data_IF_402028908301
#
_entry.id   IF_402028908301
#
_cell.length_a   1.000
_cell.length_b   1.000
_cell.length_c   1.000
_cell.angle_alpha   90.00
_cell.angle_beta   90.00
_cell.angle_gamma   90.00
#
_symmetry.space_group_name_H-M   'P 1'
#
loop_
_entity.id
_entity.type
_entity.pdbx_description
1 polymer ?
#
# COMPACT_ATOMS: atom_id res chain seq x y z
N UNK A 1 -12.16 -45.49 44.68
CA UNK A 1 -12.67 -46.55 44.12
C UNK A 1 -14.10 -45.66 43.91
N UNK A 2 -14.62 -45.55 45.45
CA UNK A 2 -15.94 -45.37 45.31
C UNK A 2 -16.31 -44.24 45.29
N UNK A 3 -15.81 -42.95 45.16
CA UNK A 3 -16.58 -41.13 45.02
C UNK A 3 -16.47 -41.30 43.23
N UNK A 4 -16.22 -41.99 42.34
CA UNK A 4 -16.15 -41.80 40.44
C UNK A 4 -17.23 -42.42 40.91
N UNK A 5 -18.24 -43.98 41.68
CA UNK A 5 -19.53 -44.27 41.46
C UNK A 5 -20.55 -43.91 41.56
N UNK A 6 -20.56 -43.12 42.39
CA UNK A 6 -21.85 -41.53 42.85
C UNK A 6 -21.93 -40.91 41.75
N UNK A 7 -20.85 -40.14 41.09
CA UNK A 7 -21.01 -39.02 40.00
C UNK A 7 -21.62 -39.31 38.74
N UNK A 8 -21.77 -40.94 38.89
CA UNK A 8 -21.94 -41.18 37.24
C UNK A 8 -23.17 -41.61 37.74
N UNK A 9 -23.66 -42.46 38.61
CA UNK A 9 -25.43 -42.60 38.91
C UNK A 9 -26.12 -41.18 39.49
N UNK A 10 -25.61 -39.93 39.81
CA UNK A 10 -26.37 -38.76 40.15
C UNK A 10 -26.41 -38.63 38.57
N UNK A 11 -25.69 -38.44 37.63
CA UNK A 11 -25.72 -38.09 36.03
C UNK A 11 -26.66 -38.35 35.71
N UNK A 12 -27.03 -39.70 35.59
CA UNK A 12 -27.94 -40.59 34.78
C UNK A 12 -29.53 -40.48 35.36
N UNK A 13 -29.47 -40.24 36.77
CA UNK A 13 -30.82 -40.02 37.37
C UNK A 13 -31.01 -38.52 36.97
N UNK A 14 -30.44 -37.79 36.89
CA UNK A 14 -30.85 -36.68 36.85
C UNK A 14 -31.26 -36.20 34.90
N UNK A 15 -30.92 -36.77 34.70
CA UNK A 15 -30.93 -36.97 32.93
C UNK A 15 -32.48 -38.37 32.57
N UNK A 16 -32.83 -38.88 33.22
CA UNK A 16 -34.37 -39.34 33.35
C UNK A 16 -35.05 -38.40 33.76
N UNK A 17 -34.69 -37.86 34.54
CA UNK A 17 -35.69 -37.20 35.76
C UNK A 17 -36.19 -36.16 35.00
N UNK A 18 -35.23 -35.64 33.59
CA UNK A 18 -35.55 -34.44 32.86
C UNK A 18 -36.49 -34.79 31.99
N UNK A 19 -35.59 -35.86 31.19
CA UNK A 19 -36.22 -36.37 30.15
C UNK A 19 -37.89 -36.95 30.17
N UNK A 20 -38.53 -37.47 31.33
CA UNK A 20 -39.63 -37.75 32.09
C UNK A 20 -40.66 -36.89 32.07
N UNK A 21 -40.05 -35.44 32.79
CA UNK A 21 -40.60 -34.50 32.86
C UNK A 21 -40.91 -33.84 31.59
N UNK A 22 -40.66 -33.64 30.40
CA UNK A 22 -40.84 -32.79 29.55
C UNK A 22 -41.83 -33.84 28.77
N UNK A 23 -41.68 -35.19 29.00
CA UNK A 23 -42.71 -35.88 28.40
C UNK A 23 -43.90 -36.16 28.47
N UNK A 24 -44.15 -36.10 30.25
CA UNK A 24 -45.53 -35.28 30.66
C UNK A 24 -46.28 -34.34 31.33
N UNK A 25 -45.38 -33.26 31.17
CA UNK A 25 -45.50 -32.13 30.96
C UNK A 25 -45.46 -31.09 29.53
N UNK A 26 -46.63 -30.95 27.99
CA UNK A 26 -45.97 -30.53 27.09
C UNK A 26 -46.37 -29.17 27.19
N UNK A 27 -46.44 -28.35 28.03
CA UNK A 27 -47.13 -27.07 28.31
C UNK A 27 -46.13 -26.34 28.04
N UNK A 28 -44.86 -26.46 28.08
CA UNK A 28 -44.12 -24.97 27.76
C UNK A 28 -44.04 -24.56 25.97
N UNK A 29 -44.62 -23.76 25.47
CA UNK A 29 -45.00 -23.49 24.09
C UNK A 29 -44.24 -21.60 24.86
N UNK A 30 -43.27 -21.88 24.08
CA UNK A 30 -42.12 -20.73 24.09
C UNK A 30 -43.13 -19.95 22.70
N UNK A 31 -43.54 -18.58 23.33
CA UNK A 31 -44.49 -17.93 22.56
C UNK A 31 -43.73 -17.07 21.82
N UNK A 32 -42.86 -17.03 20.90
CA UNK A 32 -42.16 -15.75 19.76
C UNK A 32 -43.51 -14.97 18.82
N UNK A 33 -43.51 -13.98 20.15
CA UNK A 33 -44.22 -13.31 19.49
C UNK A 33 -42.91 -11.92 19.48
N UNK A 34 -42.87 -11.49 18.23
CA UNK A 34 -42.43 -10.13 17.33
C UNK A 34 -40.87 -10.37 16.62
N UNK A 35 -41.02 -9.49 15.28
CA UNK A 35 -40.49 -9.56 14.28
C UNK A 35 -38.96 -8.68 14.84
N UNK A 36 -38.28 -9.51 14.60
CA UNK A 36 -36.60 -9.08 14.58
C UNK A 36 -35.73 -10.23 14.50
N UNK A 37 -35.96 -10.97 12.95
CA UNK A 37 -34.64 -11.54 12.62
C UNK A 37 -33.38 -10.27 11.86
N UNK A 38 -32.55 -10.26 13.28
CA UNK A 38 -31.33 -9.11 13.26
C UNK A 38 -30.59 -10.41 12.44
N UNK A 39 -30.42 -10.42 10.95
CA UNK A 39 -29.86 -10.91 10.44
C UNK A 39 -28.49 -10.37 10.61
N UNK A 40 -27.71 -11.22 11.34
CA UNK A 40 -26.22 -10.59 11.31
C UNK A 40 -25.25 -10.99 10.23
N UNK A 41 -25.33 -9.93 9.24
CA UNK A 41 -24.29 -9.40 8.27
C UNK A 41 -22.93 -9.99 8.75
N UNK A 42 -22.65 -10.68 8.50
CA UNK A 42 -21.23 -10.80 8.75
C UNK A 42 -20.71 -10.71 7.61
N UNK A 43 -19.84 -9.01 7.33
CA UNK A 43 -19.63 -8.05 6.45
C UNK A 43 -18.12 -9.15 6.83
N UNK A 44 -17.85 -9.91 5.69
CA UNK A 44 -16.65 -10.15 5.72
C UNK A 44 -15.86 -8.61 4.70
N UNK A 45 -14.56 -8.56 5.70
CA UNK A 45 -13.97 -7.53 5.21
C UNK A 45 -13.60 -7.13 4.04
N UNK A 46 -13.93 -6.48 3.17
CA UNK A 46 -12.93 -6.08 1.91
C UNK A 46 -11.66 -5.98 1.34
N UNK A 47 -11.41 -6.92 0.77
CA UNK A 47 -9.81 -6.49 0.89
C UNK A 47 -9.62 -5.10 0.18
N UNK A 48 -8.52 -4.74 0.69
CA UNK A 48 -8.14 -2.75 0.07
C UNK A 48 -7.23 -3.26 -1.27
N UNK A 49 -7.77 -2.63 -2.43
CA UNK A 49 -6.55 -2.73 -3.55
C UNK A 49 -6.40 -1.70 -3.70
N UNK A 50 -5.46 -0.25 -3.62
CA UNK A 50 -5.47 0.66 -3.43
C UNK A 50 -4.55 0.97 -4.51
N UNK A 51 -4.90 2.08 -5.81
CA UNK A 51 -4.33 2.74 -7.12
C UNK A 51 -4.23 4.04 -6.75
N UNK A 52 -2.92 4.27 -6.33
CA UNK A 52 -2.14 5.81 -6.65
C UNK A 52 -1.74 6.27 -7.95
N UNK A 53 -2.72 7.31 -8.06
CA UNK A 53 -3.04 7.99 -9.16
C UNK A 53 -2.06 9.65 -9.05
N UNK A 54 -0.77 9.93 -9.56
CA UNK A 54 0.06 11.07 -9.37
C UNK A 54 -0.30 11.78 -10.20
N UNK A 55 -0.34 13.25 -10.37
CA UNK A 55 -0.93 14.03 -11.04
C UNK A 55 -0.39 14.44 -12.51
N UNK A 56 1.02 13.93 -12.18
CA UNK A 56 1.61 13.93 -13.70
C UNK A 56 1.28 12.83 -14.37
N UNK A 57 0.59 11.74 -14.04
CA UNK A 57 0.05 10.55 -15.16
C UNK A 57 -1.69 11.10 -15.39
N UNK A 58 -2.37 11.79 -14.98
CA UNK A 58 -3.62 12.08 -14.86
C UNK A 58 -3.91 11.90 -16.45
N UNK A 59 -3.19 12.77 -17.38
CA UNK A 59 -3.12 11.94 -18.91
C UNK A 59 -2.92 10.56 -19.29
N UNK A 60 -2.14 9.87 -19.01
CA UNK A 60 -2.09 8.72 -19.38
C UNK A 60 -3.00 7.79 -18.84
N UNK A 61 -3.64 8.06 -17.40
CA UNK A 61 -4.60 7.11 -16.76
C UNK A 61 -5.67 6.50 -17.21
N UNK A 62 -5.85 5.49 -16.91
CA UNK A 62 -7.44 4.95 -17.65
C UNK A 62 -8.60 5.99 -16.57
N UNK A 63 -9.20 6.19 -16.95
CA UNK A 63 -10.56 7.06 -16.68
C UNK A 63 -11.13 5.67 -15.31
N UNK A 64 -11.20 4.96 -15.70
CA UNK A 64 -12.19 3.53 -15.06
C UNK A 64 -11.32 2.64 -14.71
N UNK A 65 -10.65 2.18 -13.16
CA UNK A 65 -9.96 1.52 -12.74
C UNK A 65 -11.24 0.31 -11.63
N UNK A 66 -12.27 0.59 -11.89
CA UNK A 66 -13.10 -0.22 -11.04
C UNK A 66 -13.00 -1.58 -10.84
N UNK A 67 -12.65 -2.33 -11.62
CA UNK A 67 -12.42 -3.38 -12.23
C UNK A 67 -11.41 -4.30 -11.58
N UNK A 68 -10.16 -3.31 -10.89
CA UNK A 68 -9.26 -3.56 -10.60
C UNK A 68 -9.15 -3.12 -9.20
N UNK A 69 -9.35 -1.75 -8.80
CA UNK A 69 -9.05 -1.10 -7.13
C UNK A 69 -10.14 -1.16 -6.64
N UNK A 70 -10.09 -0.94 -5.37
CA UNK A 70 -11.16 -0.82 -4.31
C UNK A 70 -11.51 0.81 -3.90
N UNK A 71 -9.51 0.98 -4.07
CA UNK A 71 -9.91 2.95 -3.50
C UNK A 71 -8.91 3.34 -4.59
N UNK A 72 -9.54 5.13 -5.10
CA UNK A 72 -8.24 5.75 -5.79
C UNK A 72 -7.82 6.76 -4.65
N UNK A 73 -6.54 6.73 -4.93
CA UNK A 73 -5.43 7.41 -4.20
C UNK A 73 -5.18 9.08 -5.05
N UNK A 74 -5.07 10.04 -4.87
CA UNK A 74 -4.99 11.24 -5.59
C UNK A 74 -3.52 11.43 -4.74
N UNK A 75 -2.53 11.48 -5.47
CA UNK A 75 -1.13 11.50 -5.29
C UNK A 75 -0.72 12.59 -5.90
N UNK A 76 -0.70 13.88 -5.27
CA UNK A 76 -1.22 15.54 -5.79
C UNK A 76 -0.83 16.69 -4.45
N UNK A 77 -0.95 16.26 -3.46
CA UNK A 77 -0.27 17.69 -2.10
C UNK A 77 1.35 17.61 -1.25
N UNK A 78 2.00 18.49 -1.58
CA UNK A 78 2.92 18.61 -0.96
C UNK A 78 3.05 19.27 0.17
N UNK A 79 3.83 18.69 1.37
CA UNK A 79 3.55 19.57 2.69
C UNK A 79 4.75 20.54 2.70
N UNK A 80 4.12 21.61 3.09
CA UNK A 80 5.33 23.03 3.53
C UNK A 80 6.15 22.24 5.06
N UNK A 81 6.84 23.11 5.19
CA UNK A 81 7.67 22.90 6.80
C UNK A 81 7.51 23.04 7.85
N UNK A 82 5.90 23.88 7.56
CA UNK A 82 4.97 24.53 8.95
C UNK A 82 3.79 23.31 9.09
N UNK A 83 3.55 22.24 8.56
CA UNK A 83 2.18 21.03 7.93
C UNK A 83 1.59 21.90 7.21
N UNK A 84 1.88 22.83 6.82
CA UNK A 84 0.60 23.52 5.42
C UNK A 84 0.56 22.72 3.90
N UNK A 85 -0.69 23.07 3.09
CA UNK A 85 -0.19 22.16 2.20
C UNK A 85 0.64 23.10 1.21
N UNK A 86 1.66 22.70 0.60
CA UNK A 86 2.21 23.97 -0.56
C UNK A 86 1.34 24.34 -2.06
N UNK A 87 0.84 25.31 -1.88
CA UNK A 87 0.20 25.92 -2.92
C UNK A 87 1.30 26.54 -4.31
N UNK A 88 3.05 26.47 -3.78
CA UNK A 88 3.67 27.32 -4.88
C UNK A 88 4.63 27.21 -4.53
N UNK A 89 5.32 26.53 -5.65
CA UNK A 89 6.72 25.77 -5.52
C UNK A 89 8.16 26.78 -5.42
N UNK A 90 7.37 28.34 -5.88
CA UNK A 90 7.80 29.51 -5.31
C UNK A 90 7.08 30.71 -5.70
N UNK A 91 7.42 32.14 -5.50
CA UNK A 91 6.41 33.17 -5.20
C UNK A 91 5.54 33.09 -6.78
N UNK A 92 6.16 32.61 -8.05
CA UNK A 92 5.54 32.88 -9.74
C UNK A 92 5.21 31.63 -10.03
N UNK A 93 5.28 30.51 -9.25
CA UNK A 93 4.65 29.03 -9.88
C UNK A 93 3.86 28.03 -8.90
N UNK A 94 2.74 27.82 -9.32
CA UNK A 94 1.82 27.22 -8.27
C UNK A 94 2.28 25.89 -8.40
N UNK A 95 2.05 25.14 -7.02
CA UNK A 95 2.51 23.72 -7.13
C UNK A 95 1.38 23.06 -8.06
N UNK A 96 2.33 21.95 -9.10
CA UNK A 96 1.31 21.44 -9.70
C UNK A 96 0.45 20.58 -9.72
N UNK A 97 0.85 19.36 -8.87
CA UNK A 97 -0.65 18.96 -7.84
C UNK A 97 -1.72 20.05 -7.54
N UNK A 98 -1.46 20.41 -6.43
CA UNK A 98 -2.08 21.66 -5.97
C UNK A 98 -3.17 22.14 -7.29
N UNK A 99 -2.46 22.61 -8.19
CA UNK A 99 -2.98 23.54 -9.48
C UNK A 99 -3.75 22.50 -10.68
N UNK A 100 -3.78 21.23 -10.34
CA UNK A 100 -4.75 20.27 -10.88
C UNK A 100 -5.78 19.69 -10.67
N UNK A 101 -5.04 19.67 -9.13
CA UNK A 101 -6.97 19.64 -8.13
C UNK A 101 -7.46 20.72 -8.40
N UNK A 102 -7.29 21.83 -8.32
CA UNK A 102 -8.04 23.14 -7.64
C UNK A 102 -8.51 23.70 -9.35
N UNK A 103 -8.11 23.16 -10.23
CA UNK A 103 -8.77 23.05 -12.03
C UNK A 103 -9.60 22.24 -12.36
N UNK A 104 -9.72 20.91 -11.35
CA UNK A 104 -10.92 19.86 -11.11
C UNK A 104 -10.51 19.17 -12.30
N UNK A 105 -9.39 18.75 -12.74
CA UNK A 105 -8.49 17.62 -13.61
C UNK A 105 -8.68 16.62 -13.34
N UNK A 106 -9.01 16.12 -11.91
CA UNK A 106 -9.51 15.03 -12.08
C UNK A 106 -11.08 15.04 -11.75
N UNK A 107 -11.99 15.54 -11.81
CA UNK A 107 -13.47 15.20 -11.59
C UNK A 107 -14.11 14.62 -12.14
N UNK A 108 -13.89 14.20 -13.53
CA UNK A 108 -14.31 13.38 -14.13
C UNK A 108 -14.17 12.10 -13.14
N UNK A 109 -12.76 11.78 -13.16
CA UNK A 109 -12.25 10.31 -12.52
C UNK A 109 -12.31 10.27 -11.13
N UNK A 110 -12.94 11.23 -10.30
CA UNK A 110 -13.67 11.21 -8.93
C UNK A 110 -15.21 10.80 -9.39
N UNK A 111 -15.70 11.57 -10.07
CA UNK A 111 -17.08 11.12 -10.57
C UNK A 111 -17.23 9.63 -10.88
N UNK A 112 -16.30 9.43 -12.08
CA UNK A 112 -16.41 7.81 -12.36
C UNK A 112 -16.13 6.48 -10.98
N UNK A 113 -15.28 7.36 -10.40
CA UNK A 113 -14.41 6.21 -8.78
C UNK A 113 -16.02 6.12 -7.97
N UNK A 114 -16.36 7.23 -7.92
CA UNK A 114 -17.75 7.44 -6.79
C UNK A 114 -19.13 6.67 -7.34
N UNK A 115 -19.72 7.19 -8.77
CA UNK A 115 -20.38 5.96 -9.75
C UNK A 115 -20.97 4.63 -9.41
N UNK A 116 -19.06 4.22 -9.60
CA UNK A 116 -18.47 3.11 -9.15
C UNK A 116 -18.33 2.65 -7.97
N UNK A 117 -18.94 3.33 -6.72
CA UNK A 117 -18.31 2.91 -5.47
C UNK A 117 -16.49 2.65 -5.30
N UNK A 118 -16.03 3.51 -5.58
CA UNK A 118 -14.37 2.79 -5.15
C UNK A 118 -14.49 4.56 -4.04
N UNK A 119 -13.90 3.69 -3.14
CA UNK A 119 -13.03 4.95 -1.79
C UNK A 119 -12.24 6.04 -2.39
N UNK A 120 -12.42 7.06 -2.07
CA UNK A 120 -11.40 7.99 -2.89
C UNK A 120 -10.24 8.17 -1.10
N UNK A 121 -8.89 8.60 -1.62
CA UNK A 121 -7.98 8.95 -0.57
C UNK A 121 -7.17 9.74 -1.27
N UNK A 122 -7.12 10.71 -0.32
CA UNK A 122 -6.13 12.14 -0.52
C UNK A 122 -4.91 11.38 0.26
N UNK A 123 -3.63 11.73 -0.78
CA UNK A 123 -2.16 11.84 -0.70
C UNK A 123 -1.34 12.87 -0.36
N UNK A 124 -1.06 12.71 1.18
CA UNK A 124 0.06 14.13 1.29
C UNK A 124 1.50 13.61 0.99
N UNK A 125 2.26 14.44 0.53
CA UNK A 125 3.82 13.96 0.51
C UNK A 125 4.57 14.62 0.88
N UNK A 126 6.16 14.55 1.80
CA UNK A 126 7.08 15.11 1.78
C UNK A 126 8.29 13.77 1.98
N UNK A 127 9.04 14.49 0.37
CA UNK A 127 10.20 13.35 0.75
C UNK A 127 12.19 14.33 0.88
N UNK A 128 11.87 15.88 1.23
CA UNK A 128 13.18 16.64 1.32
C UNK A 128 13.32 16.10 3.22
N UNK A 129 14.10 15.67 3.68
CA UNK A 129 14.69 15.37 5.11
C UNK A 129 15.20 16.91 5.76
N UNK A 130 15.49 17.76 5.20
CA UNK A 130 15.63 19.41 5.87
C UNK A 130 14.28 19.71 6.30
N UNK A 131 13.17 19.34 5.01
CA UNK A 131 12.15 20.30 5.48
C UNK A 131 11.15 19.23 6.48
N UNK A 132 11.67 17.51 6.44
CA UNK A 132 10.56 17.09 7.39
C UNK A 132 10.95 17.10 8.67
N UNK A 133 12.33 17.28 9.14
CA UNK A 133 13.04 17.20 10.34
C UNK A 133 12.21 19.05 11.18
N UNK A 134 12.04 20.12 9.84
CA UNK A 134 11.30 21.05 10.43
C UNK A 134 9.82 20.90 10.53
N UNK A 135 9.15 19.90 9.22
CA UNK A 135 7.81 19.59 9.75
C UNK A 135 7.69 18.87 10.87
N UNK A 136 8.57 18.14 11.59
CA UNK A 136 8.11 17.33 12.66
C UNK A 136 8.51 17.89 14.08
N UNK A 137 9.48 19.20 13.66
CA UNK A 137 10.00 19.86 15.26
C UNK A 137 8.78 20.56 15.89
N UNK A 138 7.82 20.48 15.48
CA UNK A 138 6.32 21.16 16.61
C UNK A 138 5.64 20.39 15.79
N UNK A 139 5.51 18.75 16.73
CA UNK A 139 4.62 17.56 15.58
C UNK A 139 2.82 17.70 16.32
N UNK A 140 2.84 19.02 17.07
CA UNK A 140 1.30 19.20 17.05
C UNK A 140 0.72 20.58 16.22
N UNK A 141 1.49 21.54 16.80
CA UNK A 141 1.32 22.67 15.75
C UNK A 141 0.78 22.48 14.12
N UNK A 142 1.97 21.50 13.71
CA UNK A 142 1.75 21.23 12.08
C UNK A 142 1.26 20.24 11.68
N UNK A 143 0.74 19.34 12.75
CA UNK A 143 -0.70 18.39 12.66
C UNK A 143 -1.41 19.21 12.64
N UNK A 144 -1.90 20.35 13.08
CA UNK A 144 -2.92 20.78 13.03
C UNK A 144 -3.37 21.65 12.36
N UNK A 145 -1.76 22.61 11.83
CA UNK A 145 -2.05 23.17 9.90
C UNK A 145 -2.30 22.53 9.43
N UNK A 146 -1.91 21.32 8.71
CA UNK A 146 -2.03 20.50 7.95
C UNK A 146 -3.57 19.76 8.15
N UNK A 147 -4.13 19.14 9.22
CA UNK A 147 -5.22 19.18 9.21
C UNK A 147 -6.55 19.96 8.64
N UNK A 148 -6.40 20.81 9.74
CA UNK A 148 -7.27 22.38 8.95
C UNK A 148 -7.59 22.81 7.63
N UNK A 149 -6.31 22.20 6.69
CA UNK A 149 -6.20 22.64 4.98
C UNK A 149 -6.71 21.19 4.14
N UNK A 150 -6.08 20.09 5.23
CA UNK A 150 -6.73 18.71 4.20
C UNK A 150 -8.16 18.39 4.45
N UNK A 151 -8.63 18.28 5.66
CA UNK A 151 -10.14 18.13 5.98
C UNK A 151 -11.14 18.94 5.40
N UNK A 152 -11.07 19.83 4.79
CA UNK A 152 -12.00 20.68 3.91
C UNK A 152 -11.85 20.52 2.62
N UNK A 153 -10.88 20.21 2.47
CA UNK A 153 -10.47 19.33 0.83
C UNK A 153 -11.13 17.71 0.77
N UNK A 154 -11.29 17.23 1.81
CA UNK A 154 -11.01 15.61 1.87
C UNK A 154 -13.24 15.79 2.00
N UNK A 155 -13.46 17.04 2.74
CA UNK A 155 -15.37 16.87 2.73
C UNK A 155 -15.86 17.53 1.22
N UNK A 156 -14.82 18.31 0.72
CA UNK A 156 -15.15 19.00 -0.90
C UNK A 156 -15.44 18.10 -1.72
N UNK A 157 -14.64 17.06 -1.67
CA UNK A 157 -14.02 16.31 -2.93
C UNK A 157 -15.07 14.51 -2.74
N UNK A 158 -14.95 14.10 -1.15
CA UNK A 158 -15.61 13.47 -0.69
C UNK A 158 -14.13 12.22 -0.56
N UNK A 159 -13.16 12.79 -0.42
CA UNK A 159 -11.90 11.06 0.32
C UNK A 159 -12.26 10.86 1.75
N UNK A 160 -12.27 9.27 1.79
CA UNK A 160 -12.66 9.09 2.87
C UNK A 160 -11.35 8.10 3.94
N UNK A 161 -10.10 8.73 3.52
CA UNK A 161 -8.95 7.99 3.66
C UNK A 161 -8.11 9.41 3.68
N UNK A 162 -6.90 9.56 4.61
CA UNK A 162 -5.64 10.42 4.41
C UNK A 162 -4.67 9.33 4.42
N UNK A 163 -3.97 9.72 3.01
CA UNK A 163 -2.61 8.91 3.22
C UNK A 163 -1.42 9.71 3.48
N UNK A 164 -0.44 9.46 4.37
CA UNK A 164 0.37 10.14 4.49
C UNK A 164 1.89 9.21 4.33
N UNK A 165 2.64 10.51 2.65
CA UNK A 165 3.57 9.36 2.35
C UNK A 165 4.81 10.60 3.00
N UNK A 166 5.57 10.42 4.13
CA UNK A 166 6.81 11.25 4.63
C UNK A 166 8.19 10.36 5.09
N UNK A 167 8.62 10.25 3.61
CA UNK A 167 9.96 10.03 3.23
C UNK A 167 11.31 10.24 3.18
N UNK A 168 11.49 9.96 4.86
CA UNK A 168 13.19 10.06 5.20
C UNK A 168 14.19 9.11 5.77
N UNK A 169 14.77 8.35 4.55
CA UNK A 169 15.20 7.08 4.22
C UNK A 169 16.61 7.48 5.61
N UNK A 170 17.35 8.48 5.78
CA UNK A 170 18.12 8.85 6.41
C UNK A 170 18.04 8.62 8.31
N UNK A 171 19.22 7.77 8.89
CA UNK A 171 19.19 7.68 9.95
C UNK A 171 18.39 9.03 10.53
N UNK A 172 17.24 8.79 11.79
CA UNK A 172 16.93 9.97 12.49
C UNK A 172 17.41 9.48 14.16
N UNK A 173 16.93 10.42 15.25
CA UNK A 173 16.99 10.63 16.43
C UNK A 173 15.87 10.11 16.62
N UNK A 174 16.38 9.68 18.37
CA UNK A 174 14.88 8.92 19.12
C UNK A 174 13.58 10.09 18.80
N UNK A 175 14.40 11.20 19.35
CA UNK A 175 13.52 12.43 19.48
C UNK A 175 12.73 12.58 18.59
N UNK A 176 13.32 12.50 16.91
CA UNK A 176 12.75 12.57 15.79
C UNK A 176 11.26 11.70 15.71
N UNK A 177 11.93 10.62 15.71
CA UNK A 177 10.84 9.10 15.40
C UNK A 177 9.96 9.57 16.86
N UNK A 178 9.77 10.22 17.93
CA UNK A 178 8.95 10.50 18.64
C UNK A 178 8.36 11.51 18.05
N UNK A 179 8.77 12.36 17.72
CA UNK A 179 8.10 13.59 17.15
C UNK A 179 7.45 13.37 15.63
N UNK A 180 7.48 12.54 15.12
CA UNK A 180 7.26 11.99 13.81
C UNK A 180 5.97 11.12 14.43
N UNK A 181 6.20 10.31 15.20
CA UNK A 181 4.74 8.85 16.01
C UNK A 181 3.52 10.66 16.54
N UNK A 182 4.01 11.73 17.63
CA UNK A 182 3.16 12.38 17.82
C UNK A 182 2.26 13.60 16.67
N UNK A 183 3.07 13.69 15.41
CA UNK A 183 2.27 14.00 14.60
C UNK A 183 1.34 13.40 13.73
N UNK A 184 1.62 11.90 13.61
CA UNK A 184 0.62 11.71 13.25
C UNK A 184 -0.23 11.15 14.31
N UNK A 185 -0.46 10.61 15.40
CA UNK A 185 -1.17 10.90 16.23
C UNK A 185 -2.34 11.72 16.58
N UNK A 186 -1.66 13.14 16.44
CA UNK A 186 -2.78 14.10 16.62
C UNK A 186 -3.66 14.59 15.08
N UNK A 187 -2.33 13.79 13.60
CA UNK A 187 -3.49 14.11 12.74
C UNK A 187 -4.42 12.95 12.59
N UNK A 188 -4.43 11.78 13.58
CA UNK A 188 -5.63 10.48 13.54
C UNK A 188 -6.83 11.05 14.29
N UNK A 189 -6.29 11.70 15.62
CA UNK A 189 -7.11 12.52 16.30
C UNK A 189 -8.41 13.43 15.71
N UNK A 190 -7.96 14.03 14.84
CA UNK A 190 -8.05 15.35 14.07
C UNK A 190 -9.29 14.72 13.20
N UNK A 191 -8.85 13.39 12.62
CA UNK A 191 -9.60 13.30 11.51
C UNK A 191 -10.63 12.60 12.35
N UNK A 192 -10.58 11.90 13.48
CA UNK A 192 -11.55 11.16 14.33
C UNK A 192 -12.75 11.84 14.65
N UNK A 193 -12.12 13.12 15.36
CA UNK A 193 -12.99 14.16 15.42
C UNK A 193 -14.08 14.80 14.36
N UNK A 194 -13.15 14.66 13.34
CA UNK A 194 -14.28 15.45 12.27
C UNK A 194 -14.69 14.14 11.44
N UNK A 195 -14.82 12.82 12.30
CA UNK A 195 -15.49 11.54 11.66
C UNK A 195 -15.67 11.59 10.19
N UNK A 196 -14.25 11.81 9.61
CA UNK A 196 -14.26 11.90 7.87
C UNK A 196 -13.63 10.60 7.50
N UNK A 197 -12.78 9.93 8.31
CA UNK A 197 -12.14 8.58 7.52
C UNK A 197 -10.92 8.04 8.16
N UNK A 198 -10.24 7.17 7.67
CA UNK A 198 -9.11 6.35 8.15
C UNK A 198 -7.79 7.39 8.07
N UNK A 199 -6.92 7.17 8.54
CA UNK A 199 -5.28 7.57 8.53
C UNK A 199 -4.79 5.89 7.69
N UNK A 200 -3.57 6.18 6.70
CA UNK A 200 -3.04 5.12 6.14
C UNK A 200 -1.81 5.88 6.07
N UNK A 201 -0.50 5.17 6.69
CA UNK A 201 0.80 5.35 6.24
C UNK A 201 1.56 4.46 5.41
N UNK A 202 2.42 6.00 4.68
CA UNK A 202 3.02 4.37 3.93
C UNK A 202 4.91 4.84 4.58
N UNK A 203 5.35 3.33 4.13
CA UNK A 203 6.97 3.16 4.69
C UNK A 203 7.06 2.25 3.74
N UNK A 204 8.85 1.89 3.85
CA UNK A 204 9.64 1.71 2.89
C UNK A 204 10.06 0.40 3.41
N UNK A 205 11.36 -0.90 2.82
CA UNK A 205 11.28 -1.86 3.30
C UNK A 205 12.48 -1.51 4.41
N UNK A 206 12.98 -0.35 4.26
CA UNK A 206 14.30 -0.13 4.82
C UNK A 206 14.10 0.46 6.11
N UNK A 207 12.49 1.19 6.41
CA UNK A 207 12.05 1.67 7.85
C UNK A 207 12.03 -0.02 9.19
N UNK A 208 11.65 -0.65 8.45
CA UNK A 208 12.23 -2.36 9.48
C UNK A 208 13.31 -2.57 9.92
N UNK A 209 14.27 -2.35 8.84
CA UNK A 209 15.72 -2.66 9.33
C UNK A 209 16.99 -1.57 9.52
N UNK A 210 16.27 -0.26 9.71
CA UNK A 210 17.43 0.81 9.87
C UNK A 210 16.71 1.47 11.00
N UNK A 211 17.22 2.87 11.62
CA UNK A 211 16.66 3.65 12.43
C UNK A 211 16.38 4.69 11.56
N UNK A 212 15.19 4.71 11.01
CA UNK A 212 14.90 5.94 10.06
C UNK A 212 13.85 6.62 10.83
N UNK A 213 13.24 7.41 10.18
CA UNK A 213 11.99 8.76 10.63
C UNK A 213 10.58 7.83 11.53
N UNK A 214 10.64 6.71 10.61
CA UNK A 214 9.23 5.97 10.93
C UNK A 214 10.06 4.83 11.51
N UNK A 215 8.91 4.77 13.20
CA UNK A 215 8.81 3.44 13.64
C UNK A 215 7.81 2.59 13.31
N UNK A 216 7.90 1.60 12.80
CA UNK A 216 6.48 0.73 12.16
C UNK A 216 5.57 0.68 13.65
N UNK A 217 6.67 -0.05 14.80
CA UNK A 217 6.02 -0.27 16.03
C UNK A 217 5.31 0.59 17.14
N UNK A 218 5.62 1.57 16.81
CA UNK A 218 4.90 2.90 17.29
C UNK A 218 3.42 3.40 16.37
N UNK A 219 3.55 3.42 15.13
CA UNK A 219 2.60 3.34 14.13
C UNK A 219 1.26 2.60 14.37
N UNK A 220 1.25 1.48 14.55
CA UNK A 220 0.63 0.21 14.86
C UNK A 220 -0.50 0.84 15.34
N UNK A 221 -1.18 1.51 16.54
CA UNK A 221 -2.08 1.46 16.59
C UNK A 221 -2.22 3.33 16.42
N UNK A 222 -1.67 3.95 16.04
CA UNK A 222 -2.03 5.28 14.78
C UNK A 222 -2.71 4.86 13.75
N UNK A 223 -1.95 3.98 12.92
CA UNK A 223 -2.34 4.14 11.63
C UNK A 223 -3.70 2.81 11.35
N UNK A 224 -4.88 3.20 10.57
CA UNK A 224 -5.60 2.17 10.69
C UNK A 224 -5.21 1.00 9.28
N UNK A 225 -4.10 1.51 8.31
CA UNK A 225 -3.57 0.16 7.24
C UNK A 225 -2.32 0.85 7.39
N UNK A 226 -1.14 0.32 7.11
CA UNK A 226 -0.30 0.86 6.74
C UNK A 226 0.66 0.25 5.15
N UNK A 227 1.05 1.02 3.96
CA UNK A 227 1.60 0.87 3.07
C UNK A 227 2.93 0.29 2.93
N UNK A 228 3.22 -1.24 3.07
CA UNK A 228 4.91 -1.42 3.08
C UNK A 228 4.35 -1.33 1.42
N UNK A 229 5.83 -0.20 0.96
CA UNK A 229 6.43 -0.44 -0.14
C UNK A 229 7.59 -1.33 -0.27
N UNK A 230 6.74 -2.41 -1.20
CA UNK A 230 7.55 -3.64 -1.26
C UNK A 230 7.95 -3.71 -2.62
N UNK A 231 9.16 -2.37 -3.09
CA UNK A 231 9.86 -2.69 -4.18
C UNK A 231 10.62 -1.20 -4.07
N UNK A 232 11.29 -1.09 -4.96
CA UNK A 232 12.56 0.01 -4.81
C UNK A 232 13.70 -0.19 -3.99
N UNK A 233 14.20 -2.12 -3.83
CA UNK A 233 15.16 -2.60 -3.50
C UNK A 233 16.24 -2.79 -4.36
N UNK A 234 15.98 -2.36 -5.78
CA UNK A 234 16.86 -2.22 -6.78
C UNK A 234 16.14 -0.42 -7.65
N UNK A 235 16.98 0.49 -7.82
CA UNK A 235 15.68 1.64 -8.02
C UNK A 235 16.86 2.67 -9.01
N UNK A 236 16.45 3.58 -9.56
CA UNK A 236 17.26 3.96 -10.56
C UNK A 236 19.01 4.42 -9.91
N UNK A 237 19.28 4.81 -8.96
CA UNK A 237 20.62 5.57 -8.06
C UNK A 237 21.40 4.17 -7.79
N UNK A 238 20.50 3.00 -7.72
CA UNK A 238 21.26 1.85 -7.40
C UNK A 238 22.87 1.38 -8.19
N UNK A 239 23.73 1.12 -7.84
CA UNK A 239 25.14 0.70 -8.24
C UNK A 239 25.10 -0.46 -9.03
N UNK A 240 24.42 -1.22 -8.99
CA UNK A 240 23.91 -2.89 -9.75
C UNK A 240 22.55 -3.12 -10.44
N UNK A 241 22.04 -3.22 -11.36
CA UNK A 241 21.09 -3.82 -11.98
C UNK A 241 20.75 -5.25 -11.28
N UNK A 242 19.07 -4.92 -11.16
CA UNK A 242 18.39 -5.87 -10.19
C UNK A 242 16.74 -5.67 -9.89
N UNK A 243 16.40 -7.06 -9.31
CA UNK A 243 14.87 -6.66 -9.77
C UNK A 243 14.61 -5.60 -8.57
N UNK A 244 13.29 -4.98 -9.11
CA UNK A 244 13.07 -3.99 -8.35
C UNK A 244 11.59 -4.07 -7.29
N UNK A 245 11.30 -5.15 -7.29
CA UNK A 245 10.38 -5.92 -6.22
C UNK A 245 10.43 -7.52 -6.01
N UNK A 246 11.77 -7.72 -5.79
CA UNK A 246 12.12 -9.27 -5.43
C UNK A 246 10.97 -9.78 -4.78
N UNK A 247 10.29 -11.06 -5.04
CA UNK A 247 9.55 -11.42 -4.10
C UNK A 247 9.67 -12.20 -2.52
N UNK A 248 11.14 -12.87 -3.70
CA UNK A 248 12.13 -13.74 -2.39
C UNK A 248 13.64 -13.46 -2.85
N UNK A 249 14.49 -14.01 -2.02
CA UNK A 249 16.33 -14.11 -2.26
C UNK A 249 17.07 -13.46 -1.61
N UNK A 250 16.49 -12.97 -0.86
CA UNK A 250 17.25 -12.85 0.50
C UNK A 250 18.46 -13.86 1.16
N UNK A 251 19.01 -13.39 1.94
CA UNK A 251 20.06 -14.39 2.32
C UNK A 251 20.87 -15.27 1.28
N UNK A 252 20.56 -15.16 0.16
CA UNK A 252 20.90 -15.83 -1.47
C UNK A 252 21.90 -15.14 -2.39
N UNK A 253 20.80 -14.50 -2.84
CA UNK A 253 21.34 -13.65 -4.14
C UNK A 253 20.65 -12.39 -3.88
N UNK A 254 20.56 -11.66 -2.97
CA UNK A 254 19.54 -10.44 -2.32
C UNK A 254 19.96 -10.09 -1.10
N UNK A 255 19.97 -9.15 -0.52
CA UNK A 255 20.27 -8.50 0.83
C UNK A 255 19.14 -8.21 1.69
N UNK A 256 17.89 -8.42 0.74
CA UNK A 256 16.13 -7.87 1.25
C UNK A 256 15.47 -8.63 0.32
N UNK A 257 14.27 -8.83 0.46
CA UNK A 257 13.15 -8.91 -0.87
C UNK A 257 11.77 -8.66 0.24
N UNK A 258 10.78 -8.91 -0.73
CA UNK A 258 9.05 -8.72 -0.03
C UNK A 258 8.78 -9.69 0.70
N UNK A 259 8.84 -10.90 0.83
CA UNK A 259 8.74 -11.95 2.01
C UNK A 259 9.16 -11.78 2.86
N UNK A 260 10.54 -11.09 2.88
CA UNK A 260 11.11 -10.73 4.32
C UNK A 260 10.60 -9.68 5.24
N UNK A 261 10.41 -8.71 4.80
CA UNK A 261 9.67 -7.34 4.61
C UNK A 261 8.59 -7.55 5.27
N UNK A 262 7.45 -8.21 4.45
CA UNK A 262 6.03 -8.88 5.12
C UNK A 262 6.47 -9.49 6.19
N UNK A 263 7.41 -10.45 6.50
CA UNK A 263 7.38 -11.57 7.84
C UNK A 263 7.53 -10.53 9.04
N UNK A 264 8.54 -9.70 8.57
CA UNK A 264 8.64 -8.36 9.64
C UNK A 264 7.89 -7.72 10.34
N UNK A 265 6.78 -6.84 9.27
CA UNK A 265 5.53 -6.52 9.85
C UNK A 265 4.48 -7.70 10.67
N UNK A 266 4.82 -8.40 9.83
CA UNK A 266 3.63 -9.27 10.48
C UNK A 266 3.91 -9.88 12.24
N UNK A 267 5.18 -9.48 12.97
CA UNK A 267 5.70 -9.77 14.20
C UNK A 267 5.24 -7.91 14.79
N UNK A 268 5.21 -6.85 13.83
CA UNK A 268 4.62 -6.15 14.58
C UNK A 268 3.35 -5.50 14.75
N UNK A 269 2.27 -6.04 13.60
CA UNK A 269 1.07 -5.73 13.24
C UNK A 269 0.55 -6.85 12.87
N UNK A 270 -1.24 -6.49 12.89
CA UNK A 270 -2.08 -7.61 12.57
C UNK A 270 -1.74 -7.83 11.44
N UNK A 271 -2.00 -8.94 10.19
CA UNK A 271 -1.69 -8.82 8.95
C UNK A 271 -3.13 -7.83 8.22
N UNK A 272 -4.24 -7.73 8.60
CA UNK A 272 -5.11 -7.28 8.43
C UNK A 272 -5.12 -5.67 8.10
N UNK A 273 -3.80 -5.24 8.44
CA UNK A 273 -3.99 -3.82 8.57
C UNK A 273 -2.49 -3.38 7.62
N UNK A 274 -1.76 -4.72 7.09
CA UNK A 274 -0.84 -4.59 5.77
C UNK A 274 -1.48 -4.11 4.81
N UNK A 275 -0.81 -3.12 4.06
CA UNK A 275 -1.25 -3.22 2.20
C UNK A 275 0.11 -3.54 2.08
N UNK A 276 0.10 -4.50 0.98
CA UNK A 276 1.87 -4.80 0.15
C UNK A 276 1.93 -4.02 -0.77
N UNK A 277 2.37 -2.75 -1.41
CA UNK A 277 2.25 -1.92 -2.18
C UNK A 277 3.13 -2.81 -3.11
N UNK A 278 3.25 -2.48 -5.04
CA UNK A 278 3.39 -3.65 -5.86
C UNK A 278 3.84 -2.09 -6.87
N UNK A 279 5.19 -2.41 -7.47
CA UNK A 279 4.98 -1.12 -8.59
C UNK A 279 4.34 -1.71 -9.58
N UNK A 280 4.21 -0.68 -10.70
CA UNK A 280 3.84 -0.89 -12.26
C UNK A 280 4.41 -0.02 -13.16
N UNK A 281 6.31 -0.28 -12.57
CA UNK A 281 7.24 0.27 -13.13
C UNK A 281 8.48 -0.90 -12.99
N UNK A 282 9.28 -0.64 -14.30
CA UNK A 282 10.72 -1.30 -13.17
C UNK A 282 11.83 -0.10 -13.33
N UNK A 283 12.99 -0.60 -13.83
CA UNK A 283 14.16 0.70 -14.32
C UNK A 283 14.97 -0.34 -15.42
N UNK A 284 15.73 0.50 -16.38
CA UNK A 284 16.58 0.78 -16.94
C UNK A 284 17.87 1.37 -16.59
N UNK A 285 19.00 0.88 -17.26
CA UNK A 285 20.26 1.02 -16.56
C UNK A 285 21.19 1.15 -17.90
N UNK A 286 22.36 1.76 -18.12
CA UNK A 286 23.46 1.56 -18.96
C UNK A 286 24.40 0.73 -18.33
N UNK A 287 25.11 -0.16 -18.21
CA UNK A 287 25.83 -1.12 -17.73
C UNK A 287 27.00 -1.79 -18.79
N UNK A 288 28.17 -1.76 -17.39
CA UNK A 288 29.68 -2.30 -18.85
C UNK A 288 29.62 -3.60 -19.16
N UNK A 289 28.50 -4.53 -18.84
CA UNK A 289 28.31 -5.74 -19.79
C UNK A 289 27.04 -6.53 -20.05
N UNK A 290 27.19 -7.61 -20.46
CA UNK A 290 25.57 -8.11 -21.02
C UNK A 290 25.41 -8.94 -19.77
N UNK A 291 25.72 -9.11 -18.56
CA UNK A 291 26.15 -9.98 -17.85
C UNK A 291 24.84 -9.90 -16.77
N UNK A 292 23.67 -10.61 -16.33
CA UNK A 292 22.62 -10.13 -15.40
C UNK A 292 23.32 -8.95 -14.15
N UNK A 293 22.63 -8.52 -13.72
CA UNK A 293 23.00 -7.56 -12.31
C UNK A 293 24.78 -6.73 -12.54
N UNK A 294 24.70 -6.33 -13.55
CA UNK A 294 25.95 -5.95 -14.25
C UNK A 294 25.85 -4.38 -13.21
N UNK A 295 27.24 -4.40 -12.91
CA UNK A 295 27.48 -2.76 -12.47
C UNK A 295 27.01 -1.76 -13.49
N UNK A 296 26.27 -0.72 -12.93
CA UNK A 296 25.57 -0.11 -13.75
C UNK A 296 26.40 1.57 -13.98
N UNK A 297 26.49 2.20 -15.34
CA UNK A 297 26.93 3.54 -15.74
C UNK A 297 26.69 4.44 -15.22
N UNK A 298 27.12 5.14 -13.69
CA UNK A 298 26.75 6.38 -13.09
C UNK A 298 25.86 7.20 -13.57
N UNK A 299 24.41 7.40 -13.09
CA UNK A 299 23.59 8.76 -13.28
C UNK A 299 22.38 8.33 -14.52
N UNK A 300 22.54 6.82 -15.50
CA UNK A 300 22.07 6.05 -16.35
C UNK A 300 20.57 5.71 -16.55
N UNK A 301 20.37 5.62 -14.73
CA UNK A 301 19.23 4.76 -14.48
C UNK A 301 17.75 5.69 -15.05
N UNK A 302 17.23 5.21 -15.59
CA UNK A 302 15.57 5.55 -15.84
C UNK A 302 14.69 4.58 -15.35
N UNK A 303 13.81 5.84 -15.13
CA UNK A 303 12.42 4.57 -15.03
C UNK A 303 11.80 3.78 -16.06
N UNK A 304 11.07 2.94 -16.33
CA UNK A 304 10.28 1.86 -17.26
C UNK A 304 9.27 1.55 -16.93
N UNK A 305 8.76 2.29 -17.28
CA UNK A 305 6.73 2.20 -17.15
C UNK A 305 6.26 1.02 -17.61
N UNK A 306 6.02 -0.05 -16.87
CA UNK A 306 5.14 -1.10 -17.95
C UNK A 306 4.58 -0.59 -19.17
N UNK A 307 3.93 0.27 -20.10
CA UNK A 307 3.45 0.53 -20.96
C UNK A 307 4.68 0.50 -22.07
N UNK A 308 6.36 1.86 -21.27
CA UNK A 308 6.81 1.87 -21.90
C UNK A 308 7.77 0.15 -22.43
N UNK A 309 7.89 -0.47 -21.38
CA UNK A 309 8.52 -1.72 -21.77
C UNK A 309 8.07 -2.60 -22.87
N UNK A 310 6.54 -3.01 -22.61
CA UNK A 310 5.55 -3.12 -23.65
C UNK A 310 5.43 -2.81 -25.05
N UNK A 311 5.91 -1.35 -25.39
CA UNK A 311 6.50 -0.92 -26.23
C UNK A 311 7.99 -1.46 -27.20
N UNK A 312 8.56 -1.41 -26.07
CA UNK A 312 9.66 -1.47 -27.05
C UNK A 312 10.09 -3.22 -27.01
N UNK A 313 9.63 -3.97 -26.42
CA UNK A 313 9.52 -5.95 -26.49
C UNK A 313 9.08 -5.51 -27.88
N UNK A 314 7.76 -4.94 -28.29
CA UNK A 314 6.91 -5.14 -29.33
C UNK A 314 7.80 -4.70 -30.85
N UNK A 315 8.80 -3.71 -30.57
CA UNK A 315 9.53 -3.30 -31.46
C UNK A 315 10.57 -4.09 -31.64
N UNK A 316 11.56 -4.68 -30.77
CA UNK A 316 12.28 -5.29 -30.65
C UNK A 316 12.30 -6.98 -30.86
N UNK A 317 12.51 -7.19 -31.94
CA UNK A 317 11.82 -8.41 -32.44
C UNK A 317 12.91 -9.82 -31.89
N UNK A 318 14.45 -8.91 -31.53
CA UNK A 318 15.65 -10.40 -31.19
C UNK A 318 15.68 -10.29 -29.74
N UNK A 319 14.66 -8.65 -29.31
CA UNK A 319 14.28 -8.75 -27.81
C UNK A 319 13.69 -10.14 -27.11
N UNK A 320 14.16 -10.77 -25.74
CA UNK A 320 13.35 -11.42 -24.54
C UNK A 320 13.72 -11.13 -23.87
N UNK A 321 12.22 -10.50 -22.87
CA UNK A 321 12.58 -11.04 -21.30
C UNK A 321 12.80 -12.14 -21.16
N UNK A 322 13.40 -12.45 -20.19
CA UNK A 322 14.00 -13.62 -19.14
C UNK A 322 13.52 -13.72 -17.79
N UNK A 323 12.81 -14.66 -16.90
CA UNK A 323 12.37 -14.75 -16.03
C UNK A 323 13.08 -15.15 -14.91
N UNK A 324 13.15 -14.69 -13.50
CA UNK A 324 13.98 -15.11 -12.42
C UNK A 324 12.88 -15.81 -11.54
N UNK A 325 13.03 -17.12 -11.22
CA UNK A 325 12.02 -17.60 -10.56
C UNK A 325 11.82 -17.44 -8.80
N UNK A 326 12.86 -16.96 -8.30
CA UNK A 326 13.25 -16.60 -7.28
C UNK A 326 12.76 -15.10 -6.89
N UNK A 327 13.48 -14.05 -7.47
CA UNK A 327 12.89 -13.11 -7.47
C UNK A 327 11.16 -12.78 -7.97
N UNK A 328 10.66 -13.84 -8.68
CA UNK A 328 9.54 -13.64 -9.65
C UNK A 328 9.59 -11.78 -10.51
N UNK A 329 10.79 -12.08 -10.85
CA UNK A 329 10.44 -10.49 -11.96
C UNK A 329 10.78 -10.87 -13.08
N UNK A 330 11.30 -10.13 -14.24
CA UNK A 330 11.36 -10.44 -15.41
C UNK A 330 12.39 -9.54 -15.61
N UNK A 331 13.71 -9.47 -16.68
CA UNK A 331 14.81 -8.92 -17.12
C UNK A 331 14.76 -9.05 -18.54
N UNK A 332 15.22 -7.56 -19.24
CA UNK A 332 15.37 -7.99 -20.31
C UNK A 332 17.14 -7.23 -20.50
N UNK A 333 18.08 -7.57 -21.20
CA UNK A 333 19.18 -7.27 -21.57
C UNK A 333 19.68 -6.99 -23.13
N UNK A 334 20.27 -5.91 -23.42
CA UNK A 334 20.17 -5.69 -24.66
C UNK A 334 21.12 -4.67 -25.12
N UNK A 335 21.35 -5.08 -26.31
CA UNK A 335 22.77 -3.74 -26.95
C UNK A 335 22.21 -2.54 -27.92
N UNK A 336 22.51 -1.28 -27.30
CA UNK A 336 22.15 -0.13 -28.08
C UNK A 336 23.07 -0.27 -29.01
N UNK A 337 22.88 -0.22 -30.81
CA UNK A 337 23.34 -0.37 -31.73
C UNK A 337 24.03 0.71 -32.47
N UNK A 338 24.16 2.02 -31.74
CA UNK A 338 24.47 3.34 -32.20
C UNK A 338 25.32 3.93 -31.10
N UNK A 339 25.39 3.59 -29.82
CA UNK A 339 26.29 3.66 -28.69
C UNK A 339 26.93 2.54 -28.68
N UNK A 340 26.92 1.39 -29.05
CA UNK A 340 27.41 -0.06 -28.55
C UNK A 340 27.51 0.03 -26.80
N UNK A 341 26.50 0.48 -26.24
CA UNK A 341 26.52 0.62 -24.75
C UNK A 341 25.47 -0.78 -24.55
N UNK A 342 25.70 -1.69 -23.54
CA UNK A 342 24.61 -2.70 -22.54
C UNK A 342 23.60 -2.11 -22.12
N UNK A 343 22.49 -2.06 -22.12
CA UNK A 343 21.41 -1.88 -20.92
C UNK A 343 20.45 -3.24 -20.65
N UNK A 344 20.02 -2.97 -18.93
CA UNK A 344 19.11 -4.02 -18.52
C UNK A 344 18.09 -3.37 -17.90
N UNK A 345 17.22 -3.74 -18.61
CA UNK A 345 15.51 -3.42 -17.59
C UNK A 345 15.21 -4.70 -16.76
N UNK A 346 14.86 -3.91 -15.56
CA UNK A 346 14.09 -5.09 -14.10
C UNK A 346 12.51 -4.34 -14.55
N UNK A 347 11.84 -5.44 -13.88
CA UNK A 347 10.57 -5.35 -14.17
C UNK A 347 9.90 -6.25 -13.38
N UNK A 348 8.73 -5.68 -12.88
CA UNK A 348 7.54 -7.02 -12.69
C UNK A 348 6.56 -6.73 -14.10
N UNK A 349 5.81 -8.28 -14.47
CA UNK A 349 4.78 -8.31 -15.14
C UNK A 349 3.63 -9.05 -14.85
N UNK A 350 2.91 -9.55 -15.56
CA UNK A 350 1.58 -9.96 -15.08
C UNK A 350 1.62 -11.38 -14.43
N UNK A 351 2.56 -11.84 -14.62
CA UNK A 351 3.08 -13.22 -14.00
C UNK A 351 3.94 -12.89 -12.49
N UNK A 352 4.26 -11.66 -12.70
CA UNK A 352 5.24 -11.47 -11.30
C UNK A 352 3.94 -10.67 -9.97
N UNK A 353 2.66 -9.86 -10.42
CA UNK A 353 2.08 -9.33 -10.37
C UNK A 353 1.00 -10.49 -9.53
N UNK A 354 0.84 -11.79 -10.34
CA UNK A 354 -0.07 -12.93 -10.22
C UNK A 354 0.56 -13.69 -8.91
N UNK A 355 2.03 -14.01 -9.08
CA UNK A 355 2.72 -14.56 -7.74
C UNK A 355 2.79 -13.23 -6.74
N UNK A 356 3.05 -12.18 -6.23
CA UNK A 356 2.45 -11.58 -5.71
C UNK A 356 1.45 -11.00 -4.94
N UNK A 357 0.00 -11.28 -5.52
CA UNK A 357 -1.33 -11.28 -5.40
C UNK A 357 -1.46 -13.04 -4.47
N UNK A 358 -0.77 -13.58 -4.98
CA UNK A 358 -1.01 -15.19 -4.38
C UNK A 358 -0.57 -15.02 -2.88
N UNK A 359 0.81 -14.76 -2.80
CA UNK A 359 1.31 -14.20 -1.71
C UNK A 359 0.27 -13.58 -0.62
N UNK A 360 0.15 -12.41 -0.90
CA UNK A 360 -0.34 -12.12 -0.55
C UNK A 360 -2.08 -12.56 0.18
N UNK A 361 -2.46 -13.14 -0.42
CA UNK A 361 -3.62 -14.15 0.05
C UNK A 361 -3.41 -15.23 0.81
N UNK A 362 -2.18 -15.88 0.63
CA UNK A 362 -1.52 -16.55 1.29
C UNK A 362 -1.18 -16.22 2.80
N UNK A 363 -0.73 -14.96 3.14
CA UNK A 363 -0.09 -14.12 4.13
C UNK A 363 -1.81 -13.60 4.34
N UNK A 364 -2.73 -13.52 4.27
CA UNK A 364 -4.46 -12.78 4.65
C UNK A 364 -3.96 -11.40 4.18
N UNK A 365 -2.72 -10.60 3.89
CA UNK A 365 -3.02 -9.78 4.03
C UNK A 365 -4.16 -8.72 3.91
N UNK A 366 -3.43 -6.60 4.70
CA UNK A 366 -5.08 -6.17 4.62
C UNK A 366 -5.58 -5.94 3.18
N UNK A 367 -4.36 -6.18 2.11
CA UNK A 367 -4.59 -5.56 1.13
C UNK A 367 -3.54 -5.60 0.29
N UNK A 368 -3.63 -4.97 -1.06
CA UNK A 368 -2.26 -4.36 -2.14
C UNK A 368 -2.60 -2.89 -2.28
N UNK A 369 -1.40 -2.55 -2.83
CA UNK A 369 -0.96 -1.16 -3.26
C UNK A 369 -0.88 -0.80 -4.76
N UNK A 370 -0.78 -0.24 -5.41
CA UNK A 370 -0.14 -0.04 -6.66
C UNK A 370 0.27 1.54 -6.98
N UNK A 371 1.68 1.58 -7.01
CA UNK A 371 2.31 2.25 -7.47
C UNK A 371 3.04 2.59 -9.47
N UNK A 372 2.67 3.36 -9.91
CA UNK A 372 1.43 4.25 -9.90
C UNK A 372 0.47 4.09 -11.06
N UNK A 373 -0.95 4.19 -11.09
CA UNK A 373 -1.60 4.68 -12.13
C UNK A 373 -1.18 5.29 -13.30
N UNK A 374 -1.37 4.61 -14.25
CA UNK A 374 -1.06 5.36 -15.78
C UNK A 374 0.61 5.07 -15.76
N UNK A 375 0.85 3.73 -15.55
CA UNK A 375 2.24 3.03 -15.87
C UNK A 375 1.91 1.76 -16.15
N UNK A 376 0.78 1.29 -16.03
CA UNK A 376 0.24 -0.22 -16.04
C UNK A 376 0.00 -0.64 -17.82
N UNK A 377 1.20 -1.41 -18.27
CA UNK A 377 1.13 -1.79 -19.30
C UNK A 377 -0.57 -2.52 -19.68
N UNK A 378 -0.12 -3.94 -20.63
CA UNK A 378 -1.86 -4.27 -21.37
C UNK A 378 -2.29 -5.08 -20.17
N UNK A 379 -1.90 -5.74 -19.20
CA UNK A 379 -2.01 -7.39 -18.48
C UNK A 379 -1.74 -7.02 -17.01
N UNK A 380 -0.79 -6.39 -16.69
CA UNK A 380 -0.50 -6.33 -15.59
C UNK A 380 -1.41 -6.30 -14.18
N UNK A 381 -2.00 -5.48 -14.66
CA UNK A 381 -3.39 -5.30 -13.46
C UNK A 381 -4.31 -6.38 -13.83
N UNK A 382 -4.65 -7.12 -14.72
CA UNK A 382 -5.48 -8.52 -14.83
C UNK A 382 -5.35 -9.22 -13.21
N UNK A 383 -4.30 -9.85 -12.92
CA UNK A 383 -4.28 -10.64 -11.40
C UNK A 383 -4.97 -9.81 -10.00
N UNK A 384 -5.65 -8.62 -10.48
CA UNK A 384 -5.92 -8.12 -9.18
C UNK A 384 -7.65 -8.38 -9.05
N UNK A 385 -8.54 -8.62 -9.98
CA UNK A 385 -9.68 -8.95 -10.49
C UNK A 385 -9.98 -10.23 -9.41
N UNK A 386 -9.22 -11.38 -9.17
CA UNK A 386 -8.92 -12.26 -8.56
C UNK A 386 -8.81 -12.32 -7.00
N UNK A 387 -8.26 -10.88 -6.49
CA UNK A 387 -7.99 -10.64 -5.25
C UNK A 387 -9.29 -9.10 -4.50
N UNK A 388 -10.11 -9.04 -5.30
CA UNK A 388 -10.82 -7.83 -5.33
C UNK A 388 -12.31 -8.38 -4.62
#
# INVERSE_FOLDING_TARGET
MIQKILFILGGFLTGLFLSYWLVFHPSLQFNFSGDNKKTIQIEIPQKQIIGFLPYWLIDKAKADYSEYITTLTYFGLTINKDGTIMKKTNPQETEPGWNDLQKGKLDSIFKTAKEKKLKLSLLVFSGNHDSINELISKPEEHAHNLTQEVIPIMQQYGFTDLNLDIESIKQASESARLNFTQFAQVIKQDLDKAQIGSLTIDITGSDLIKQNLINPQSIVSIADYVVLMGYDYHYMGSFVTGAVAPLAGAETSLEYDVQTAVGKMEQIMPVSKIILGLPLYGYEWETINENPNSAVIPSSGLTASNQRIEDFLSKCSSCSAQRNFLTQESSLIYKDQQTGTYHQMFYPDEISTTAKVNFAKEQDLGGLALWALGYEGRTILEPLKDYK
#
